data_IF_306902903327
#
_entry.id   IF_306902903327
#
_cell.length_a   1.000
_cell.length_b   1.000
_cell.length_c   1.000
_cell.angle_alpha   90.00
_cell.angle_beta   90.00
_cell.angle_gamma   90.00
#
_symmetry.space_group_name_H-M   'P 1'
#
loop_
_entity.id
_entity.type
_entity.pdbx_description
1 polymer ?
#
# COMPACT_ATOMS: atom_id res chain seq x y z
N UNK A 1 15.44 1.97 15.64
CA UNK A 1 15.05 1.44 16.79
C UNK A 1 14.46 -0.23 16.23
N UNK A 2 14.38 -1.47 17.00
CA UNK A 2 14.16 -2.28 16.16
C UNK A 2 12.51 -1.98 15.66
N UNK A 3 12.59 -2.82 14.84
CA UNK A 3 11.43 -3.12 13.67
C UNK A 3 10.12 -3.70 14.79
N UNK A 4 10.63 -4.17 15.76
CA UNK A 4 9.78 -5.57 16.37
C UNK A 4 9.25 -4.63 17.59
N UNK A 5 9.34 -3.47 18.07
CA UNK A 5 8.65 -3.02 19.33
C UNK A 5 7.34 -2.69 19.36
N UNK A 6 6.74 -2.96 18.20
CA UNK A 6 5.32 -2.81 18.22
C UNK A 6 4.68 -4.23 17.71
N UNK A 7 4.39 -5.38 17.91
CA UNK A 7 3.90 -6.43 17.12
C UNK A 7 2.39 -5.91 15.99
N UNK A 8 1.98 -5.76 16.86
CA UNK A 8 0.62 -5.23 16.79
C UNK A 8 0.58 -4.34 15.21
N UNK A 9 0.99 -3.06 15.37
CA UNK A 9 1.75 -2.46 14.31
C UNK A 9 1.81 -3.23 12.97
N UNK A 10 3.15 -3.98 13.03
CA UNK A 10 3.38 -4.79 11.98
C UNK A 10 2.23 -5.83 11.64
N UNK A 11 1.80 -6.47 12.70
CA UNK A 11 0.37 -7.25 12.05
C UNK A 11 -0.88 -6.63 11.42
N UNK A 12 -0.87 -5.44 11.56
CA UNK A 12 -1.67 -4.43 11.03
C UNK A 12 -1.56 -4.12 9.77
N UNK A 13 -0.11 -3.51 9.52
CA UNK A 13 0.73 -3.29 8.21
C UNK A 13 0.57 -4.58 7.06
N UNK A 14 0.69 -5.78 7.65
CA UNK A 14 0.36 -6.84 7.27
C UNK A 14 -1.21 -7.24 6.03
N UNK A 15 -2.17 -6.65 7.37
CA UNK A 15 -3.53 -6.63 6.35
C UNK A 15 -3.60 -5.89 5.39
N UNK A 16 -2.86 -4.52 5.67
CA UNK A 16 -3.43 -3.62 5.46
C UNK A 16 -2.75 -3.57 3.70
N UNK A 17 -1.76 -4.12 3.63
CA UNK A 17 -0.77 -4.02 2.54
C UNK A 17 -1.64 -5.40 1.75
N UNK A 18 -1.97 -6.63 2.50
CA UNK A 18 -2.98 -7.99 1.93
C UNK A 18 -3.84 -7.09 1.05
N UNK A 19 -4.76 -5.95 1.51
CA UNK A 19 -6.02 -5.76 1.00
C UNK A 19 -5.39 -4.65 -0.06
N UNK A 20 -4.47 -3.68 0.35
CA UNK A 20 -3.48 -3.00 -1.09
C UNK A 20 -3.38 -3.75 -1.95
N UNK A 21 -2.63 -4.92 -1.70
CA UNK A 21 -2.53 -5.98 -3.17
C UNK A 21 -3.76 -6.17 -3.84
N UNK A 22 -4.30 -6.62 -3.06
CA UNK A 22 -5.61 -7.10 -3.94
C UNK A 22 -6.54 -6.05 -4.71
N UNK A 23 -6.64 -4.69 -3.74
CA UNK A 23 -7.45 -3.78 -4.90
C UNK A 23 -6.39 -3.13 -5.65
N UNK A 24 -5.35 -2.91 -5.94
CA UNK A 24 -4.22 -2.53 -7.04
C UNK A 24 -4.39 -3.74 -7.97
N UNK A 25 -3.54 -5.08 -7.45
CA UNK A 25 -4.13 -6.16 -8.82
C UNK A 25 -5.47 -6.23 -9.28
N UNK A 26 -6.79 -5.94 -8.63
CA UNK A 26 -7.89 -6.06 -9.45
C UNK A 26 -7.85 -5.08 -10.19
N UNK A 27 -7.73 -3.97 -10.06
CA UNK A 27 -7.65 -2.51 -10.82
C UNK A 27 -6.91 -2.58 -12.13
N UNK A 28 -5.77 -3.59 -11.56
CA UNK A 28 -4.92 -3.95 -12.79
C UNK A 28 -5.62 -4.65 -13.81
N UNK A 29 -7.18 -5.19 -13.86
CA UNK A 29 -7.56 -6.27 -14.76
C UNK A 29 -8.11 -5.52 -15.26
N UNK A 30 -8.30 -4.07 -15.49
CA UNK A 30 -9.39 -3.36 -16.32
C UNK A 30 -8.86 -3.47 -18.05
N UNK A 31 -7.65 -3.79 -18.09
CA UNK A 31 -7.00 -3.85 -19.20
C UNK A 31 -5.98 -4.91 -19.37
N UNK A 32 -5.25 -5.79 -18.77
CA UNK A 32 -4.07 -6.85 -19.12
C UNK A 32 -3.71 -6.61 -20.34
N UNK A 33 -2.94 -6.79 -20.71
CA UNK A 33 -2.09 -7.23 -22.48
C UNK A 33 -2.10 -8.72 -22.95
N UNK A 34 -2.54 -9.96 -21.90
CA UNK A 34 -2.35 -11.18 -22.73
C UNK A 34 -3.03 -11.75 -20.95
N UNK A 35 -3.46 -12.81 -21.65
CA UNK A 35 -3.84 -13.88 -20.86
C UNK A 35 -3.20 -14.73 -19.79
N UNK A 36 -1.51 -14.38 -20.13
CA UNK A 36 -0.84 -14.19 -19.00
C UNK A 36 -0.77 -13.65 -17.54
N UNK A 37 -0.92 -12.19 -18.12
CA UNK A 37 -0.84 -11.22 -17.37
C UNK A 37 -2.32 -11.33 -16.47
N UNK A 38 -3.24 -11.80 -16.90
CA UNK A 38 -4.44 -11.63 -15.90
C UNK A 38 -4.05 -12.43 -14.79
N UNK A 39 -3.78 -13.59 -15.18
CA UNK A 39 -3.40 -15.04 -14.44
C UNK A 39 -2.66 -14.37 -13.35
N UNK A 40 -1.64 -13.60 -13.65
CA UNK A 40 -0.36 -13.25 -12.78
C UNK A 40 -0.97 -11.83 -12.02
N UNK A 41 -1.76 -11.46 -12.04
CA UNK A 41 -3.03 -10.04 -11.64
C UNK A 41 -4.04 -10.97 -10.33
N UNK A 42 -4.32 -12.49 -10.82
CA UNK A 42 -5.17 -13.22 -9.83
C UNK A 42 -4.44 -13.52 -8.80
N UNK A 43 -3.46 -13.92 -9.05
CA UNK A 43 -2.50 -14.80 -8.68
C UNK A 43 -2.09 -13.76 -7.55
N UNK A 44 -1.81 -12.23 -7.57
CA UNK A 44 -1.38 -11.27 -6.85
C UNK A 44 -2.85 -11.33 -5.63
N UNK A 45 -3.75 -11.19 -6.62
CA UNK A 45 -5.00 -11.03 -5.68
C UNK A 45 -5.35 -11.92 -4.58
N UNK A 46 -5.27 -13.16 -4.87
CA UNK A 46 -5.18 -14.49 -4.39
C UNK A 46 -4.00 -14.13 -3.10
N UNK A 47 -2.84 -13.58 -3.51
CA UNK A 47 -1.72 -13.56 -2.51
C UNK A 47 -2.07 -12.43 -1.44
N UNK A 48 -2.96 -11.09 -1.91
CA UNK A 48 -3.54 -10.61 -0.90
C UNK A 48 -4.27 -10.48 -0.34
N UNK A 49 -5.08 -11.36 -0.73
CA UNK A 49 -6.65 -12.07 0.17
C UNK A 49 -5.78 -12.98 1.49
N UNK A 50 -5.28 -13.63 0.97
CA UNK A 50 -4.14 -15.00 1.93
C UNK A 50 -3.42 -14.17 2.89
N UNK A 51 -2.49 -12.98 2.64
CA UNK A 51 -2.36 -12.28 4.23
C UNK A 51 -3.16 -11.35 4.84
N UNK A 52 -4.25 -10.98 3.95
CA UNK A 52 -5.59 -10.32 4.92
C UNK A 52 -6.25 -11.82 5.63
N UNK A 53 -6.27 -12.52 5.36
CA UNK A 53 -7.28 -13.99 5.96
C UNK A 53 -6.27 -14.27 6.86
N UNK A 54 -4.94 -14.19 7.00
CA UNK A 54 -3.88 -14.76 8.14
C UNK A 54 -3.52 -13.53 8.62
N UNK A 55 -3.70 -12.49 8.48
CA UNK A 55 -3.33 -11.45 9.10
C UNK A 55 -3.78 -10.78 10.23
N UNK A 56 -5.53 -10.78 9.70
CA UNK A 56 -6.46 -10.52 11.02
C UNK A 56 -6.58 -11.16 11.94
N UNK A 57 -6.43 -12.31 12.17
CA UNK A 57 -6.22 -12.96 13.45
C UNK A 57 -4.94 -13.06 13.89
N UNK A 58 -3.95 -12.87 13.14
CA UNK A 58 -2.79 -12.20 13.82
C UNK A 58 -2.50 -10.90 14.59
N UNK A 59 -3.83 -9.93 14.09
CA UNK A 59 -3.83 -8.40 14.62
C UNK A 59 -4.32 -8.85 15.52
N UNK A 60 -5.74 -9.53 15.65
CA UNK A 60 -6.54 -9.48 16.55
C UNK A 60 -5.64 -10.44 18.13
N UNK A 61 -5.04 -11.18 17.63
CA UNK A 61 -3.54 -11.75 19.18
C UNK A 61 -3.02 -10.67 19.77
N UNK A 62 -2.74 -9.66 18.63
CA UNK A 62 -1.82 -8.45 19.66
C UNK A 62 -2.43 -7.17 19.75
N UNK A 63 -3.69 -7.54 19.81
CA UNK A 63 -4.67 -6.54 19.91
C UNK A 63 -4.15 -5.25 21.06
N UNK A 64 -4.00 -6.35 22.10
CA UNK A 64 -4.03 -5.93 23.53
C UNK A 64 -2.64 -5.15 23.94
N UNK A 65 -1.47 -5.30 22.80
CA UNK A 65 -0.11 -5.15 22.79
C UNK A 65 0.08 -3.73 21.98
N UNK A 66 0.48 -2.62 22.83
CA UNK A 66 1.24 -1.43 22.23
C UNK A 66 1.28 -1.09 20.97
N UNK A 67 1.41 0.38 20.83
CA UNK A 67 1.09 0.92 19.18
C UNK A 67 2.14 2.63 19.43
N UNK A 68 2.61 2.80 18.13
CA UNK A 68 2.82 3.65 17.94
C UNK A 68 2.25 5.07 17.92
N UNK A 69 1.16 4.27 17.25
CA UNK A 69 0.44 5.49 17.19
C UNK A 69 -0.88 5.62 18.12
N UNK A 70 -0.96 5.49 19.68
CA UNK A 70 -1.14 5.35 20.56
C UNK A 70 -2.85 6.45 20.66
N UNK A 71 -3.59 6.62 20.73
CA UNK A 71 -4.79 7.92 20.45
C UNK A 71 -4.76 8.91 21.34
N UNK A 72 -4.85 10.05 21.03
CA UNK A 72 -4.54 10.99 21.78
C UNK A 72 -2.78 11.14 22.25
N UNK A 73 -1.80 10.78 21.62
CA UNK A 73 -0.70 11.32 21.62
C UNK A 73 -0.47 12.12 20.38
N UNK A 74 1.26 12.58 20.52
CA UNK A 74 1.13 13.44 19.29
C UNK A 74 1.66 12.63 18.17
N UNK A 75 1.94 12.09 17.70
CA UNK A 75 1.89 10.71 16.77
C UNK A 75 0.94 10.37 16.04
N UNK A 76 -0.56 10.07 17.10
CA UNK A 76 -1.68 9.53 16.68
C UNK A 76 -2.24 10.91 15.91
N UNK A 77 -2.28 12.66 16.26
CA UNK A 77 -2.37 13.49 15.75
C UNK A 77 -1.92 13.72 14.16
N UNK A 78 -0.13 13.55 14.49
CA UNK A 78 0.11 13.83 13.28
C UNK A 78 -0.12 12.40 12.35
N UNK A 79 -0.26 11.28 12.33
CA UNK A 79 -0.73 10.70 11.50
C UNK A 79 -1.78 10.96 10.61
N UNK A 80 -3.04 11.16 11.72
CA UNK A 80 -4.74 12.01 11.40
C UNK A 80 -4.22 13.06 10.49
N UNK A 81 -3.25 14.22 10.75
CA UNK A 81 -3.02 15.49 9.80
C UNK A 81 -2.88 14.98 8.44
N UNK A 82 -1.81 13.80 8.61
CA UNK A 82 -0.57 13.42 7.56
C UNK A 82 -1.86 13.06 6.46
N UNK A 83 -2.47 12.05 7.03
CA UNK A 83 -3.73 11.21 6.18
C UNK A 83 -4.33 11.81 5.42
N UNK A 84 -5.26 13.27 6.03
CA UNK A 84 -6.20 13.80 5.46
C UNK A 84 -6.12 14.63 4.38
N UNK A 85 -4.30 15.47 4.68
CA UNK A 85 -3.55 16.00 4.07
C UNK A 85 -3.53 15.42 2.54
N UNK A 86 -3.52 14.28 2.34
CA UNK A 86 -3.41 13.42 1.08
C UNK A 86 -4.08 13.10 1.01
N UNK A 87 -5.26 12.96 1.40
CA UNK A 87 -6.47 12.38 0.79
C UNK A 87 -6.99 13.83 0.00
N UNK A 88 -7.22 14.98 0.45
CA UNK A 88 -7.37 16.45 -0.08
C UNK A 88 -6.37 16.22 -1.64
N UNK A 89 -5.28 16.04 -1.14
CA UNK A 89 -4.15 15.84 -2.50
C UNK A 89 -4.88 14.94 -3.32
N UNK A 90 -5.11 13.72 -3.22
CA UNK A 90 -5.35 12.53 -4.05
C UNK A 90 -7.15 13.39 -4.91
N UNK A 91 -7.76 13.34 -4.22
CA UNK A 91 -9.23 14.27 -4.47
C UNK A 91 -9.13 14.99 -5.44
N UNK A 92 -8.37 16.27 -5.13
CA UNK A 92 -7.98 17.36 -5.81
C UNK A 92 -7.01 17.41 -7.65
N UNK A 93 -6.15 15.91 -7.34
CA UNK A 93 -5.47 15.69 -8.33
C UNK A 93 -6.43 14.82 -9.06
N UNK A 94 -7.29 14.19 -8.63
CA UNK A 94 -8.14 13.30 -9.60
C UNK A 94 -9.50 14.68 -10.03
N UNK A 95 -9.75 14.89 -9.42
CA UNK A 95 -10.73 16.34 -9.98
C UNK A 95 -9.38 17.27 -11.09
N UNK A 96 -8.53 17.22 -11.26
CA UNK A 96 -7.54 17.85 -11.51
C UNK A 96 -7.57 17.05 -13.19
N UNK A 97 -7.08 15.75 -13.02
CA UNK A 97 -6.80 14.95 -14.24
C UNK A 97 -8.06 14.92 -15.01
N UNK A 98 -9.83 14.88 -14.11
CA UNK A 98 -10.62 14.81 -14.97
C UNK A 98 -11.10 15.91 -16.09
N UNK A 99 -10.78 16.89 -15.44
CA UNK A 99 -11.01 18.40 -15.85
C UNK A 99 -9.96 18.06 -17.33
N UNK A 100 -8.84 17.61 -16.99
CA UNK A 100 -7.78 17.93 -18.51
C UNK A 100 -8.36 16.59 -19.03
N UNK A 101 -9.52 16.25 -18.89
CA UNK A 101 -9.51 15.02 -20.20
C UNK A 101 -8.44 13.95 -20.14
N UNK A 102 -7.55 13.51 -19.05
CA UNK A 102 -6.87 12.42 -18.61
C UNK A 102 -7.18 11.59 -17.42
N UNK A 103 -8.27 11.00 -17.36
CA UNK A 103 -8.88 9.88 -16.27
C UNK A 103 -7.85 8.82 -16.31
N UNK A 104 -7.29 8.30 -17.58
CA UNK A 104 -6.69 6.96 -17.33
C UNK A 104 -5.20 7.11 -16.68
N UNK A 105 -4.74 8.36 -16.41
CA UNK A 105 -3.65 8.65 -15.08
C UNK A 105 -3.82 8.76 -13.87
N UNK A 106 -5.00 8.12 -13.43
CA UNK A 106 -5.28 8.54 -12.07
C UNK A 106 -4.88 7.32 -11.02
N UNK A 107 -4.70 5.99 -11.96
CA UNK A 107 -4.18 5.08 -11.06
C UNK A 107 -2.61 5.66 -10.98
N UNK A 108 -1.85 5.85 -11.86
CA UNK A 108 -0.09 6.29 -11.72
C UNK A 108 -0.20 7.49 -10.28
N UNK A 109 -1.56 8.55 -10.34
CA UNK A 109 -1.36 9.73 -9.32
C UNK A 109 -1.93 9.11 -8.02
N UNK A 110 -3.01 7.91 -7.87
CA UNK A 110 -3.22 7.13 -6.24
C UNK A 110 -2.13 6.72 -5.86
N UNK A 111 -1.53 5.66 -7.18
CA UNK A 111 -0.82 4.74 -6.45
C UNK A 111 1.14 5.89 -5.69
N UNK A 112 1.06 7.26 -6.39
CA UNK A 112 2.36 7.95 -6.40
C UNK A 112 1.73 8.62 -4.90
N UNK A 113 0.14 9.17 -4.81
CA UNK A 113 0.40 9.88 -3.17
C UNK A 113 -0.15 8.50 -2.61
N UNK A 114 -0.19 7.14 -2.28
CA UNK A 114 0.27 5.86 -2.06
C UNK A 114 1.70 5.66 -1.19
N UNK A 115 2.59 6.08 -2.31
CA UNK A 115 3.76 5.69 -2.02
C UNK A 115 4.36 6.75 -0.78
N UNK A 116 4.13 7.80 -1.43
CA UNK A 116 4.34 9.03 -0.46
C UNK A 116 4.07 9.05 0.73
N UNK A 117 2.82 8.53 1.13
CA UNK A 117 1.73 8.73 2.08
C UNK A 117 3.01 7.64 3.10
N UNK A 118 3.57 6.42 2.46
CA UNK A 118 4.57 5.67 3.51
C UNK A 118 5.65 6.66 4.18
N UNK A 119 6.19 7.67 3.66
CA UNK A 119 7.15 8.19 4.44
C UNK A 119 6.46 8.98 5.50
N UNK A 120 6.06 9.52 5.60
CA UNK A 120 5.69 9.76 7.51
C UNK A 120 4.86 9.10 7.96
N UNK A 121 4.61 8.26 7.26
CA UNK A 121 4.24 6.56 8.36
C UNK A 121 5.47 6.10 8.78
N UNK A 122 6.52 5.96 7.93
CA UNK A 122 7.28 5.35 8.31
C UNK A 122 8.25 6.38 9.56
N UNK A 123 8.56 7.31 9.55
CA UNK A 123 8.48 8.39 11.00
C UNK A 123 7.57 7.69 12.28
N UNK A 124 6.12 7.96 11.90
CA UNK A 124 5.40 8.00 13.09
C UNK A 124 5.10 6.62 13.52
N UNK A 125 5.52 5.75 12.99
CA UNK A 125 5.18 3.99 13.19
C UNK A 125 6.59 3.77 13.86
N UNK A 126 7.66 4.29 13.22
CA UNK A 126 9.06 4.05 13.52
C UNK A 126 9.52 2.75 12.98
N UNK A 127 8.84 3.05 11.73
CA UNK A 127 9.02 1.53 11.31
C UNK A 127 9.78 1.87 9.59
N UNK A 128 11.09 1.36 9.57
CA UNK A 128 12.36 1.66 8.76
C UNK A 128 11.60 0.68 7.28
N UNK A 129 10.59 -0.49 7.52
CA UNK A 129 10.13 -1.06 6.38
C UNK A 129 9.04 0.04 5.22
N UNK A 130 8.15 0.24 6.55
CA UNK A 130 7.41 1.54 5.31
C UNK A 130 8.32 2.55 4.24
N UNK A 131 9.57 3.03 4.92
CA UNK A 131 10.13 3.62 4.10
C UNK A 131 10.60 3.12 2.64
N UNK A 132 10.78 1.90 3.24
CA UNK A 132 11.18 1.06 1.90
C UNK A 132 10.02 0.87 1.04
N UNK A 133 8.76 0.69 1.43
CA UNK A 133 7.72 0.18 1.02
C UNK A 133 7.53 1.91 -0.15
N UNK A 134 7.65 2.71 0.59
CA UNK A 134 7.52 4.67 0.26
C UNK A 134 8.19 4.53 -1.29
N UNK A 135 9.97 4.40 -1.16
CA UNK A 135 10.37 4.15 -2.68
C UNK A 135 10.31 3.01 -3.67
N UNK A 136 9.90 2.27 -3.03
CA UNK A 136 9.47 1.31 -3.96
C UNK A 136 7.83 1.35 -4.57
N UNK A 137 6.94 2.21 -4.13
CA UNK A 137 5.73 2.71 -4.77
C UNK A 137 6.12 3.98 -5.66
N UNK A 138 6.98 4.89 -5.00
CA UNK A 138 7.35 6.08 -5.91
C UNK A 138 7.90 5.56 -7.03
N UNK A 139 9.03 4.54 -7.05
CA UNK A 139 9.55 4.39 -8.41
C UNK A 139 8.14 3.60 -9.17
N UNK A 140 7.97 2.70 -8.95
CA UNK A 140 6.98 2.05 -9.19
C UNK A 140 5.32 2.87 -10.02
N UNK A 141 5.45 4.07 -9.32
CA UNK A 141 3.80 4.99 -9.89
C UNK A 141 4.75 5.98 -11.13
N UNK A 142 6.13 5.87 -11.13
CA UNK A 142 7.11 6.89 -12.20
C UNK A 142 7.23 6.02 -13.27
N UNK A 143 7.32 4.90 -12.58
CA UNK A 143 7.52 3.59 -13.88
C UNK A 143 5.91 3.46 -14.62
N UNK A 144 5.58 3.28 -14.10
CA UNK A 144 3.85 3.04 -14.36
C UNK A 144 3.37 4.26 -15.33
N UNK A 145 3.90 5.38 -15.02
CA UNK A 145 3.67 6.95 -15.94
C UNK A 145 4.49 6.51 -17.39
N UNK A 146 5.77 6.61 -17.47
CA UNK A 146 6.76 5.81 -18.49
C UNK A 146 6.46 5.19 -19.09
N UNK A 147 5.52 4.08 -18.78
CA UNK A 147 4.96 2.74 -19.54
C UNK A 147 4.01 3.06 -20.30
N UNK A 148 3.32 4.10 -19.70
CA UNK A 148 1.70 4.26 -20.35
C UNK A 148 1.56 3.94 -21.51
N UNK A 149 2.09 4.39 -22.60
CA UNK A 149 1.92 3.89 -24.26
C UNK A 149 2.43 2.64 -24.30
N UNK A 150 2.50 1.43 -23.42
CA UNK A 150 3.07 0.21 -23.80
C UNK A 150 1.49 -0.39 -23.34
N UNK A 151 1.02 -0.30 -22.38
CA UNK A 151 -0.38 -0.66 -21.77
C UNK A 151 -1.28 0.33 -20.90
N UNK A 152 -2.25 0.24 -20.22
CA UNK A 152 -3.54 0.75 -19.24
C UNK A 152 -2.34 0.68 -18.24
N UNK A 153 -2.56 2.48 -17.72
CA UNK A 153 -1.62 2.77 -16.72
C UNK A 153 -1.87 1.84 -15.19
N UNK A 154 -3.34 1.56 -15.29
CA UNK A 154 -3.78 0.80 -14.22
C UNK A 154 -3.01 -0.86 -14.07
N UNK A 155 -3.02 -1.20 -15.08
CA UNK A 155 -2.19 -2.49 -15.42
C UNK A 155 -0.82 -2.25 -14.80
N UNK A 156 -0.01 -1.17 -15.32
CA UNK A 156 1.31 -1.03 -14.80
C UNK A 156 1.29 -1.08 -13.18
N UNK A 157 0.49 0.10 -12.83
CA UNK A 157 0.62 0.40 -11.63
C UNK A 157 0.27 -1.00 -10.89
N UNK A 158 -0.48 -1.83 -11.30
CA UNK A 158 -0.60 -2.66 -10.21
C UNK A 158 0.17 -4.12 -10.62
N UNK A 159 0.93 -4.58 -11.53
CA UNK A 159 2.42 -5.52 -11.63
C UNK A 159 3.66 -4.96 -11.21
N UNK A 160 3.48 -3.77 -11.01
CA UNK A 160 4.72 -3.15 -9.97
C UNK A 160 4.52 -2.82 -8.82
N UNK A 161 3.33 -2.45 -8.16
CA UNK A 161 3.08 -2.00 -7.21
C UNK A 161 2.63 -3.49 -6.21
N UNK A 162 1.77 -3.72 -6.58
CA UNK A 162 1.02 -5.49 -6.31
C UNK A 162 2.38 -6.44 -5.56
N UNK A 163 3.06 -6.86 -6.07
CA UNK A 163 4.37 -7.39 -5.42
C UNK A 163 5.03 -6.44 -4.27
N UNK A 164 5.33 -5.37 -4.47
CA UNK A 164 5.97 -4.42 -3.18
C UNK A 164 4.76 -5.12 -2.27
N UNK A 165 3.48 -4.73 -2.25
CA UNK A 165 2.23 -4.94 -1.00
C UNK A 165 2.45 -5.87 -0.46
N UNK A 166 2.51 -7.37 -1.35
CA UNK A 166 2.32 -8.45 -1.00
C UNK A 166 3.86 -9.08 -0.46
N UNK A 167 5.03 -8.43 -1.00
CA UNK A 167 6.21 -8.60 -0.59
C UNK A 167 6.77 -8.35 1.02
N UNK A 168 6.14 -7.20 0.60
CA UNK A 168 6.66 -6.19 2.66
C UNK A 168 4.88 -6.87 3.35
N UNK A 169 4.17 -6.84 3.34
CA UNK A 169 2.80 -7.18 4.01
C UNK A 169 2.90 -8.58 4.21
N UNK A 170 3.25 -9.41 3.63
CA UNK A 170 4.07 -10.73 4.29
C UNK A 170 5.45 -10.71 5.50
N UNK A 171 6.12 -10.04 5.01
CA UNK A 171 7.58 -9.48 5.74
C UNK A 171 7.19 -9.09 7.36
N UNK A 172 6.52 -7.74 7.40
CA UNK A 172 5.70 -7.84 8.24
C UNK A 172 4.76 -8.51 9.40
N UNK A 173 3.69 -8.84 8.64
CA UNK A 173 3.11 -10.07 9.44
C UNK A 173 3.89 -11.10 9.72
N UNK A 174 4.58 -11.71 9.20
CA UNK A 174 5.43 -13.07 9.90
C UNK A 174 6.30 -12.17 11.05
N UNK A 175 6.69 -11.31 10.59
CA UNK A 175 7.52 -10.11 11.98
C UNK A 175 6.90 -10.25 13.12
N UNK A 176 5.69 -9.65 12.93
CA UNK A 176 4.62 -9.33 13.94
C UNK A 176 3.69 -10.73 14.37
N UNK A 177 3.73 -11.99 14.07
CA UNK A 177 3.71 -12.74 14.51
C UNK A 177 4.65 -13.66 15.50
N UNK A 178 6.06 -13.80 14.82
CA UNK A 178 7.40 -13.87 15.71
C UNK A 178 7.23 -12.73 16.76
N UNK A 179 7.25 -11.67 17.01
CA UNK A 179 7.02 -10.85 17.80
C UNK A 179 5.84 -10.61 18.92
N UNK A 180 5.00 -11.73 18.58
CA UNK A 180 3.71 -11.93 19.73
C UNK A 180 3.72 -12.90 20.46
#
# INVERSE_FOLDING_TARGET
>A
MPATEFPRDLATIGVIFGLAAFVWAGWGQERPPSRGWRIALLVLCAAGLALVGFGIPAAIRTWDTGTAIEPGTPAFIGYVVAFWLEVVVAVVGVLVLRRRARPELIPVLILLVVGVHFFPLAVLFGQGVLAVAAVLLVAAAVLAYLLRRRAAPSFWCAILGAPVFVIVGAWCLLGGIAAA
#
